data_IF_114300617094
#
_entry.id   IF_114300617094
#
_cell.length_a   1.000
_cell.length_b   1.000
_cell.length_c   1.000
_cell.angle_alpha   90.00
_cell.angle_beta   90.00
_cell.angle_gamma   90.00
#
_symmetry.space_group_name_H-M   'P 1'
#
loop_
_entity.id
_entity.type
_entity.pdbx_description
1 polymer ?
#
# COMPACT_ATOMS: atom_id res chain seq x y z
N UNK A 1 13.99 -45.80 -2.12
CA UNK A 1 14.82 -45.43 -0.75
C UNK A 1 14.20 -45.35 0.19
N UNK A 2 14.45 -45.88 0.97
CA UNK A 2 13.67 -46.41 2.64
C UNK A 2 13.46 -45.33 3.24
N UNK A 3 12.10 -44.98 3.86
CA UNK A 3 11.51 -44.28 4.94
C UNK A 3 12.69 -43.12 5.49
N UNK A 4 13.66 -44.31 6.43
CA UNK A 4 14.63 -43.84 7.53
C UNK A 4 15.81 -43.61 6.67
N UNK A 5 16.02 -43.73 5.92
CA UNK A 5 16.82 -42.91 5.16
C UNK A 5 16.80 -41.56 4.25
N UNK A 6 15.34 -41.40 4.33
CA UNK A 6 14.79 -40.31 3.84
C UNK A 6 14.59 -39.22 5.10
N UNK A 7 14.41 -39.63 6.17
CA UNK A 7 14.74 -38.91 7.48
C UNK A 7 16.30 -38.85 7.55
N UNK A 8 16.76 -39.60 7.39
CA UNK A 8 18.46 -39.26 7.93
C UNK A 8 18.52 -37.99 6.66
N UNK A 9 18.58 -38.04 5.79
CA UNK A 9 18.24 -36.85 4.75
C UNK A 9 17.88 -35.50 5.03
N UNK A 10 16.91 -35.48 5.71
CA UNK A 10 15.83 -34.21 5.98
C UNK A 10 16.77 -33.65 7.29
N UNK A 11 17.55 -34.43 8.15
CA UNK A 11 17.93 -34.33 9.70
C UNK A 11 19.02 -33.55 9.13
N UNK A 12 20.02 -34.28 8.08
CA UNK A 12 20.56 -33.70 7.65
C UNK A 12 21.13 -32.29 6.97
N UNK A 13 19.96 -32.05 6.00
CA UNK A 13 19.78 -30.83 5.48
C UNK A 13 19.37 -29.98 6.57
N UNK A 14 18.80 -30.18 7.64
CA UNK A 14 18.23 -29.08 8.54
C UNK A 14 19.48 -28.81 9.57
N UNK A 15 20.51 -29.68 10.11
CA UNK A 15 21.40 -29.17 10.70
C UNK A 15 22.72 -28.86 9.64
N UNK A 16 23.10 -29.42 8.55
CA UNK A 16 24.17 -28.72 7.83
C UNK A 16 24.58 -27.25 7.76
N UNK A 17 25.73 -26.83 8.15
CA UNK A 17 26.32 -25.31 8.00
C UNK A 17 26.70 -25.22 6.76
N UNK A 18 26.47 -26.05 6.01
CA UNK A 18 27.49 -25.73 4.76
C UNK A 18 26.95 -26.74 3.65
N UNK A 19 25.91 -25.84 2.69
CA UNK A 19 25.35 -26.29 1.85
C UNK A 19 25.91 -26.81 0.61
N UNK A 20 27.11 -26.59 0.34
CA UNK A 20 28.21 -27.31 -1.17
C UNK A 20 28.05 -28.71 -0.80
N UNK A 21 28.81 -29.19 0.40
CA UNK A 21 28.87 -30.37 0.78
C UNK A 21 27.79 -31.23 1.07
N UNK A 22 26.23 -30.58 1.30
CA UNK A 22 25.18 -31.71 1.16
C UNK A 22 24.75 -31.35 -0.30
N UNK A 23 24.90 -30.75 -0.93
CA UNK A 23 24.94 -31.05 -2.31
C UNK A 23 25.33 -31.85 -3.08
N UNK A 24 26.68 -31.28 -2.92
CA UNK A 24 27.73 -32.55 -3.52
C UNK A 24 27.38 -34.34 -3.35
N UNK A 25 27.10 -34.50 -2.20
CA UNK A 25 26.32 -35.84 -1.47
C UNK A 25 25.29 -36.21 -2.39
N UNK A 26 24.18 -35.60 -2.54
CA UNK A 26 22.84 -35.92 -2.86
C UNK A 26 22.31 -35.48 -4.37
N UNK A 27 23.56 -34.69 -5.09
CA UNK A 27 23.04 -34.45 -6.22
C UNK A 27 22.67 -35.39 -7.37
N UNK A 28 23.39 -36.80 -7.27
CA UNK A 28 22.93 -37.64 -7.72
C UNK A 28 21.66 -38.49 -7.93
N UNK A 29 21.49 -38.23 -6.49
CA UNK A 29 20.09 -39.31 -6.12
C UNK A 29 18.64 -38.85 -6.91
N UNK A 30 18.31 -39.44 -7.79
CA UNK A 30 17.43 -39.63 -8.57
C UNK A 30 16.19 -39.74 -7.54
N UNK A 31 15.61 -39.44 -6.85
CA UNK A 31 14.70 -39.16 -5.73
C UNK A 31 13.94 -38.03 -5.66
N UNK A 32 12.23 -37.73 -5.83
CA UNK A 32 11.90 -36.55 -6.03
C UNK A 32 12.28 -35.61 -4.55
N UNK A 33 12.07 -36.52 -3.72
CA UNK A 33 12.27 -35.31 -2.49
C UNK A 33 13.77 -35.08 -2.17
N UNK A 34 14.57 -35.83 -2.24
CA UNK A 34 16.01 -35.52 -2.47
C UNK A 34 16.77 -34.32 -3.05
N UNK A 35 15.71 -34.41 -4.56
CA UNK A 35 16.11 -33.49 -5.84
C UNK A 35 15.27 -32.06 -4.86
N UNK A 36 14.28 -32.43 -4.32
CA UNK A 36 13.94 -31.36 -4.05
C UNK A 36 14.79 -30.34 -3.01
N UNK A 37 14.84 -31.45 -1.54
CA UNK A 37 16.14 -30.66 -0.52
C UNK A 37 17.78 -30.23 -1.19
N UNK A 38 18.09 -30.78 -2.53
CA UNK A 38 18.97 -30.35 -2.71
C UNK A 38 19.03 -28.92 -3.56
N UNK A 39 17.77 -28.71 -4.58
CA UNK A 39 17.28 -27.67 -5.34
C UNK A 39 17.37 -26.47 -3.75
N UNK A 40 16.97 -26.78 -2.85
CA UNK A 40 16.86 -26.09 -1.92
C UNK A 40 17.83 -26.09 -1.30
N UNK A 41 18.90 -26.41 -0.98
CA UNK A 41 20.14 -26.17 -0.44
C UNK A 41 20.69 -25.41 -1.63
N UNK A 42 20.99 -25.54 -2.60
CA UNK A 42 21.42 -24.99 -3.49
C UNK A 42 20.86 -23.30 -3.91
N UNK A 43 19.61 -23.14 -3.46
CA UNK A 43 18.87 -21.82 -3.58
C UNK A 43 19.30 -21.01 -2.31
N UNK A 44 19.50 -22.07 -1.12
CA UNK A 44 20.28 -20.97 0.27
C UNK A 44 21.15 -20.77 0.21
N UNK A 45 22.29 -21.27 -0.56
CA UNK A 45 23.47 -21.37 -1.23
C UNK A 45 23.61 -20.35 -1.59
N UNK A 46 23.04 -20.04 -2.62
CA UNK A 46 23.16 -18.64 -3.83
C UNK A 46 22.47 -17.24 -2.70
N UNK A 47 21.74 -17.28 -1.77
CA UNK A 47 21.04 -16.47 -1.27
C UNK A 47 21.97 -15.97 -0.34
N UNK A 48 22.97 -16.77 0.05
CA UNK A 48 24.04 -16.41 0.89
C UNK A 48 25.46 -15.59 0.06
N UNK A 49 25.41 -15.23 -1.32
CA UNK A 49 26.30 -14.60 -1.49
C UNK A 49 26.11 -13.22 -1.36
N UNK A 50 27.20 -12.57 -1.35
CA UNK A 50 27.13 -11.26 -1.01
C UNK A 50 27.30 -10.19 -2.45
N UNK A 51 27.86 -10.85 -3.27
CA UNK A 51 28.53 -10.66 -4.29
C UNK A 51 27.43 -9.64 -5.63
N UNK A 52 26.84 -9.10 -5.62
CA UNK A 52 25.71 -9.13 -6.67
C UNK A 52 25.91 -9.59 -7.70
N UNK A 53 26.69 -9.30 -8.65
CA UNK A 53 27.27 -10.06 -9.86
C UNK A 53 27.21 -11.67 -10.35
N UNK A 54 28.08 -12.20 -8.97
CA UNK A 54 28.02 -14.27 -8.24
C UNK A 54 26.50 -14.47 -7.95
N UNK A 55 25.52 -13.75 -7.43
CA UNK A 55 24.64 -13.44 -6.60
C UNK A 55 23.55 -13.79 -8.34
N UNK A 56 23.52 -12.72 -9.22
CA UNK A 56 22.69 -13.09 -10.37
C UNK A 56 23.03 -13.91 -11.35
N UNK A 57 24.53 -14.30 -11.33
CA UNK A 57 24.72 -15.45 -12.43
C UNK A 57 24.53 -17.02 -11.73
N UNK A 58 24.77 -16.81 -10.52
CA UNK A 58 23.95 -18.31 -10.03
C UNK A 58 22.70 -18.27 -9.71
N UNK A 59 22.17 -17.06 -9.79
CA UNK A 59 20.81 -17.08 -10.17
C UNK A 59 19.99 -17.67 -11.31
N UNK A 60 20.69 -17.09 -12.51
CA UNK A 60 20.32 -17.57 -13.65
C UNK A 60 21.11 -18.99 -13.98
N UNK A 61 21.77 -19.34 -13.68
CA UNK A 61 22.25 -20.63 -13.42
C UNK A 61 20.84 -21.84 -13.12
N UNK A 62 20.88 -21.15 -11.87
CA UNK A 62 19.91 -22.08 -11.06
C UNK A 62 18.19 -21.96 -12.24
N UNK A 63 18.08 -21.03 -12.39
CA UNK A 63 16.59 -20.86 -13.19
C UNK A 63 17.00 -22.18 -14.42
N UNK A 64 17.37 -21.45 -15.02
CA UNK A 64 18.32 -22.37 -16.25
C UNK A 64 17.96 -23.61 -16.00
N UNK A 65 19.06 -24.33 -15.23
CA UNK A 65 18.86 -25.64 -14.60
C UNK A 65 17.81 -26.57 -14.57
N UNK A 66 16.92 -25.78 -13.56
CA UNK A 66 15.67 -26.28 -13.05
C UNK A 66 13.82 -25.97 -13.53
N UNK A 67 14.16 -24.67 -14.54
CA UNK A 67 12.83 -24.06 -15.13
C UNK A 67 12.24 -25.27 -15.83
N UNK A 68 12.42 -26.82 -16.59
CA UNK A 68 11.15 -27.30 -16.81
C UNK A 68 11.49 -28.87 -15.91
N UNK A 69 11.89 -28.44 -14.75
CA UNK A 69 11.58 -29.55 -13.79
C UNK A 69 10.48 -30.35 -13.80
N UNK A 70 10.46 -31.63 -13.45
CA UNK A 70 9.21 -32.18 -13.64
C UNK A 70 8.07 -32.31 -12.29
N UNK A 71 9.06 -32.18 -11.35
CA UNK A 71 8.18 -32.00 -10.03
C UNK A 71 7.85 -30.00 -9.35
N UNK A 72 7.10 -29.73 -9.12
CA UNK A 72 6.17 -28.70 -8.90
C UNK A 72 6.81 -27.99 -7.99
N UNK A 73 7.19 -28.55 -6.53
CA UNK A 73 7.84 -27.79 -5.74
C UNK A 73 9.21 -26.76 -6.35
N UNK A 74 9.89 -28.09 -7.01
CA UNK A 74 11.09 -27.50 -7.51
C UNK A 74 10.76 -26.04 -8.61
N UNK A 75 9.93 -26.22 -9.61
CA UNK A 75 9.43 -25.14 -10.45
C UNK A 75 8.76 -24.18 -9.41
N UNK A 76 8.09 -24.31 -7.98
CA UNK A 76 8.24 -23.14 -7.31
C UNK A 76 9.43 -22.47 -7.16
N UNK A 77 10.39 -23.20 -6.03
CA UNK A 77 11.63 -22.35 -6.05
C UNK A 77 11.86 -21.99 -7.32
N UNK A 78 11.82 -22.47 -8.54
CA UNK A 78 12.35 -21.29 -10.01
C UNK A 78 11.67 -20.13 -9.40
N UNK A 79 10.49 -19.87 -9.79
CA UNK A 79 9.36 -18.91 -9.63
C UNK A 79 9.84 -17.80 -8.79
N UNK A 80 10.23 -18.53 -7.36
CA UNK A 80 10.49 -17.64 -6.19
C UNK A 80 12.26 -17.15 -7.00
N UNK A 81 12.88 -17.92 -7.60
CA UNK A 81 14.49 -17.26 -7.71
C UNK A 81 14.21 -16.06 -8.78
N UNK A 82 13.26 -16.58 -9.88
CA UNK A 82 12.84 -15.57 -11.05
C UNK A 82 12.26 -14.45 -10.54
N UNK A 83 11.19 -14.47 -9.47
CA UNK A 83 10.75 -13.45 -8.35
C UNK A 83 12.04 -12.25 -7.92
N UNK A 84 12.71 -13.14 -7.25
CA UNK A 84 14.28 -12.55 -6.60
C UNK A 84 14.96 -11.69 -7.61
N UNK A 85 15.45 -12.48 -8.69
CA UNK A 85 16.04 -11.96 -9.85
C UNK A 85 15.65 -10.43 -10.61
N UNK A 86 14.34 -10.36 -10.76
CA UNK A 86 13.76 -9.14 -10.90
C UNK A 86 13.53 -7.80 -9.84
N UNK A 87 12.72 -8.59 -8.57
CA UNK A 87 13.33 -7.55 -7.22
C UNK A 87 14.72 -6.65 -7.18
N UNK A 88 15.73 -7.36 -6.75
CA UNK A 88 16.69 -7.04 -6.93
C UNK A 88 17.18 -6.12 -8.17
N UNK A 89 17.10 -6.17 -8.71
CA UNK A 89 17.42 -5.96 -10.26
C UNK A 89 16.86 -4.67 -10.88
N UNK A 90 15.52 -4.65 -9.91
CA UNK A 90 14.39 -3.88 -10.62
C UNK A 90 15.17 -2.10 -11.11
N UNK A 91 16.21 -1.69 -11.21
CA UNK A 91 17.20 -0.42 -10.67
C UNK A 91 17.57 -0.34 -11.69
N UNK A 92 18.56 -1.67 -12.34
CA UNK A 92 19.22 -1.96 -13.79
C UNK A 92 19.26 -2.03 -14.83
N UNK A 93 17.47 -3.02 -14.75
CA UNK A 93 17.27 -2.96 -15.90
C UNK A 93 16.65 -1.94 -16.75
N UNK A 94 16.87 -1.76 -18.30
CA UNK A 94 15.67 -1.07 -18.75
C UNK A 94 14.08 -1.43 -19.27
N UNK A 95 13.71 -0.49 -18.75
CA UNK A 95 12.04 -0.81 -18.52
C UNK A 95 11.37 -2.20 -19.58
N UNK A 96 11.80 -2.04 -20.85
CA UNK A 96 11.39 -3.07 -21.73
C UNK A 96 11.69 -4.64 -21.23
N UNK A 97 13.00 -4.32 -20.66
CA UNK A 97 13.63 -6.01 -20.40
C UNK A 97 12.94 -6.62 -19.28
N UNK A 98 12.66 -5.68 -17.92
CA UNK A 98 11.56 -5.71 -17.12
C UNK A 98 10.52 -6.27 -17.18
N UNK A 99 10.19 -5.59 -18.35
CA UNK A 99 8.45 -5.97 -18.65
C UNK A 99 8.52 -7.58 -19.27
N UNK A 100 9.83 -7.83 -20.64
CA UNK A 100 9.72 -8.74 -20.84
C UNK A 100 9.88 -9.79 -19.24
N UNK A 101 10.63 -9.86 -18.82
CA UNK A 101 10.73 -10.63 -17.36
C UNK A 101 9.66 -11.22 -16.66
N UNK A 102 9.16 -9.72 -16.55
CA UNK A 102 7.47 -10.15 -15.71
C UNK A 102 6.64 -10.86 -16.89
N UNK A 103 6.55 -10.62 -17.97
CA UNK A 103 5.86 -11.53 -18.79
C UNK A 103 6.44 -13.51 -18.34
N UNK A 104 7.28 -13.53 -18.47
CA UNK A 104 8.44 -14.53 -18.71
C UNK A 104 7.40 -15.25 -16.85
N UNK A 105 7.68 -14.12 -15.97
CA UNK A 105 7.09 -14.35 -14.99
C UNK A 105 5.53 -15.28 -14.81
N UNK A 106 4.80 -14.36 -15.19
CA UNK A 106 3.48 -14.71 -15.35
C UNK A 106 2.87 -15.60 -15.92
N UNK A 107 3.67 -16.09 -17.02
CA UNK A 107 3.71 -17.85 -17.97
C UNK A 107 4.30 -18.65 -17.22
N UNK A 108 5.43 -18.42 -16.72
CA UNK A 108 5.80 -19.64 -15.90
C UNK A 108 4.80 -19.89 -14.83
N UNK A 109 4.26 -18.83 -14.02
CA UNK A 109 3.03 -19.11 -12.88
C UNK A 109 2.26 -19.78 -13.81
N UNK A 110 1.77 -19.59 -14.43
CA UNK A 110 0.40 -19.72 -15.18
C UNK A 110 0.07 -21.60 -15.00
N UNK A 111 1.53 -22.00 -15.19
CA UNK A 111 1.45 -23.40 -15.05
C UNK A 111 1.86 -23.86 -13.78
N UNK A 112 1.70 -23.65 -12.94
CA UNK A 112 1.84 -23.70 -11.63
C UNK A 112 0.42 -23.52 -10.74
N UNK A 113 0.39 -24.42 -9.65
CA UNK A 113 -1.07 -23.94 -8.63
C UNK A 113 -1.18 -22.57 -7.87
N UNK A 114 -2.15 -22.04 -8.43
CA UNK A 114 -2.17 -20.86 -7.77
C UNK A 114 -3.02 -20.45 -6.83
N UNK A 115 -2.86 -21.84 -6.28
CA UNK A 115 -3.23 -21.91 -4.70
C UNK A 115 -2.38 -21.73 -3.88
N UNK A 116 -1.19 -22.25 -4.46
CA UNK A 116 0.23 -21.91 -3.65
C UNK A 116 0.61 -20.63 -3.25
N UNK A 117 0.65 -20.09 -2.30
CA UNK A 117 1.12 -18.82 -1.30
C UNK A 117 2.23 -18.13 -2.40
N UNK A 118 3.63 -19.26 -2.39
CA UNK A 118 4.62 -18.10 -3.28
C UNK A 118 4.17 -17.90 -4.61
N UNK A 119 3.13 -18.49 -5.51
CA UNK A 119 2.95 -18.60 -6.63
C UNK A 119 1.60 -17.08 -6.94
N UNK A 120 1.04 -17.02 -5.94
CA UNK A 120 -0.43 -15.96 -5.68
C UNK A 120 0.55 -14.43 -5.21
N UNK A 121 1.93 -14.59 -5.09
CA UNK A 121 2.95 -13.58 -4.11
C UNK A 121 3.39 -12.81 -5.46
N UNK A 122 4.27 -13.82 -6.11
CA UNK A 122 5.07 -13.33 -7.25
C UNK A 122 4.14 -13.07 -8.28
N UNK A 123 3.06 -13.40 -8.43
CA UNK A 123 1.50 -13.02 -9.60
C UNK A 123 1.12 -11.29 -9.23
N UNK A 124 0.57 -11.48 -7.70
CA UNK A 124 0.33 -10.15 -7.24
C UNK A 124 1.73 -9.26 -7.39
N UNK A 125 2.92 -9.69 -7.41
CA UNK A 125 3.83 -7.92 -7.64
C UNK A 125 4.30 -7.88 -8.90
N UNK A 126 3.84 -9.27 -9.73
CA UNK A 126 4.26 -8.95 -11.51
C UNK A 126 2.83 -8.21 -11.98
N UNK A 127 1.98 -8.59 -11.38
CA UNK A 127 0.47 -7.69 -11.87
C UNK A 127 0.62 -6.24 -11.48
N UNK A 128 0.95 -6.22 -10.54
CA UNK A 128 1.24 -5.10 -10.02
C UNK A 128 1.71 -4.12 -10.79
N UNK A 129 3.31 -4.40 -10.89
CA UNK A 129 4.13 -3.52 -12.00
C UNK A 129 3.44 -3.68 -13.50
N UNK A 130 3.18 -4.90 -14.01
CA UNK A 130 2.21 -4.37 -15.05
C UNK A 130 1.10 -3.08 -15.30
N UNK A 131 0.77 -2.84 -13.99
CA UNK A 131 -0.59 -1.98 -13.69
C UNK A 131 -0.08 -0.76 -14.03
N UNK A 132 1.03 -0.52 -13.01
CA UNK A 132 1.77 1.02 -12.77
C UNK A 132 2.72 0.75 -14.30
N UNK A 133 3.03 0.14 -15.07
CA UNK A 133 3.57 0.86 -16.72
C UNK A 133 2.36 1.04 -17.10
N UNK A 134 1.51 0.66 -16.96
CA UNK A 134 0.42 0.97 -17.51
C UNK A 134 -1.02 1.85 -17.83
N UNK A 135 -0.99 1.96 -16.40
CA UNK A 135 -2.13 3.21 -15.60
C UNK A 135 -2.71 4.27 -16.54
N UNK A 136 -1.42 4.87 -17.20
CA UNK A 136 -1.40 6.55 -17.75
C UNK A 136 -1.40 5.60 -19.11
N UNK A 137 -0.88 4.40 -19.81
CA UNK A 137 -0.69 4.36 -21.19
C UNK A 137 -2.02 3.56 -21.50
N UNK A 138 -2.34 2.89 -21.13
CA UNK A 138 -3.49 1.64 -21.71
C UNK A 138 -4.08 1.38 -20.26
N UNK A 139 -5.27 2.06 -20.13
CA UNK A 139 -6.00 2.08 -18.65
C UNK A 139 -6.99 0.29 -18.87
N UNK A 140 -8.00 0.26 -20.47
CA UNK A 140 -8.28 -0.99 -20.12
C UNK A 140 -7.04 -2.45 -19.53
N UNK A 141 -5.74 -2.36 -20.10
CA UNK A 141 -5.05 -3.31 -19.61
C UNK A 141 -4.50 -3.16 -18.09
N UNK A 142 -4.44 -2.02 -17.40
CA UNK A 142 -4.24 -1.88 -15.87
C UNK A 142 -5.34 -2.31 -15.48
N UNK A 143 -6.38 -2.16 -15.88
CA UNK A 143 -7.82 -2.44 -14.96
C UNK A 143 -8.16 -3.93 -15.12
N UNK A 144 -7.38 -4.87 -16.28
CA UNK A 144 -7.37 -6.17 -16.64
C UNK A 144 -6.42 -6.77 -15.21
N UNK A 145 -5.26 -5.99 -15.01
CA UNK A 145 -4.11 -6.47 -14.33
C UNK A 145 -4.59 -6.39 -12.34
N UNK A 146 -5.11 -5.30 -12.36
CA UNK A 146 -5.82 -5.15 -11.03
C UNK A 146 -6.80 -6.25 -10.54
N UNK A 147 -7.69 -6.15 -11.52
CA UNK A 147 -8.69 -7.35 -11.10
C UNK A 147 -8.01 -9.01 -11.32
N UNK A 148 -6.85 -9.22 -11.53
CA UNK A 148 -6.13 -10.24 -11.19
C UNK A 148 -5.60 -10.16 -10.18
N UNK A 149 -4.82 -8.79 -9.90
CA UNK A 149 -4.72 -8.80 -8.63
C UNK A 149 -5.38 -9.37 -7.31
N UNK A 150 -6.37 -8.76 -7.25
CA UNK A 150 -8.03 -9.47 -6.54
C UNK A 150 -8.21 -10.57 -6.53
N UNK A 151 -8.07 -10.89 -7.74
CA UNK A 151 -8.76 -12.83 -7.88
C UNK A 151 -7.76 -13.74 -7.03
N UNK A 152 -6.72 -13.22 -6.57
CA UNK A 152 -5.66 -14.03 -5.54
C UNK A 152 -6.16 -13.38 -4.23
N UNK A 153 -6.41 -12.55 -3.96
CA UNK A 153 -7.33 -12.37 -3.02
C UNK A 153 -8.57 -13.35 -2.62
N UNK A 154 -7.43 -14.77 -2.05
CA UNK A 154 -8.03 -16.13 -1.64
C UNK A 154 -8.07 -16.18 -0.33
N UNK A 155 -8.29 -16.90 1.00
CA UNK A 155 -7.58 -17.23 1.79
C UNK A 155 -6.92 -17.95 2.15
N UNK A 156 -5.62 -17.39 2.11
CA UNK A 156 -4.29 -17.51 1.99
C UNK A 156 -3.24 -17.03 2.83
N UNK A 157 -2.43 -17.68 3.48
CA UNK A 157 -1.95 -16.32 4.50
C UNK A 157 -0.69 -15.98 3.61
N UNK A 158 -1.12 -14.47 2.81
CA UNK A 158 -0.57 -13.96 2.64
C UNK A 158 0.25 -12.68 3.61
N UNK A 159 1.61 -12.59 2.76
CA UNK A 159 2.13 -11.35 3.96
C UNK A 159 1.51 -10.39 4.02
N UNK A 160 1.91 -9.04 4.69
CA UNK A 160 1.23 -7.72 5.49
C UNK A 160 1.78 -7.50 3.21
N UNK A 161 2.88 -7.25 3.42
CA UNK A 161 3.00 -6.70 1.93
C UNK A 161 2.43 -6.95 0.61
N UNK A 162 1.90 -8.25 0.44
CA UNK A 162 1.48 -9.03 -0.54
C UNK A 162 0.02 -8.50 0.19
N UNK A 163 -0.64 -8.22 0.78
CA UNK A 163 -1.85 -7.55 1.32
C UNK A 163 -2.30 -5.95 0.67
N UNK A 164 -1.26 -5.25 1.11
CA UNK A 164 -1.19 -4.54 0.83
C UNK A 164 -1.38 -3.55 -0.86
N UNK A 165 -0.36 -4.68 -1.54
CA UNK A 165 -0.98 -4.58 -2.82
C UNK A 165 -2.15 -4.85 -3.56
N UNK A 166 -3.55 -6.11 -2.73
CA UNK A 166 -4.32 -6.07 -2.89
C UNK A 166 -5.47 -4.61 -2.33
N UNK A 167 -5.21 -4.29 -1.37
CA UNK A 167 -6.24 -2.98 -0.89
C UNK A 167 -5.59 -1.88 -2.14
N UNK A 168 -4.07 -1.81 -2.09
CA UNK A 168 -3.83 -0.51 -3.27
C UNK A 168 -4.61 -1.08 -4.72
N UNK A 169 -4.95 -1.84 -4.70
CA UNK A 169 -5.32 -2.37 -6.17
C UNK A 169 -6.62 -2.11 -6.18
N UNK A 170 -7.61 -2.14 -4.65
CA UNK A 170 -8.83 -2.06 -4.99
C UNK A 170 -9.24 -0.47 -4.57
N UNK A 171 -8.91 0.13 -4.45
CA UNK A 171 -8.54 1.88 -4.24
C UNK A 171 -7.82 2.39 -5.50
N UNK A 172 -7.13 1.53 -6.46
CA UNK A 172 -6.88 2.13 -7.85
C UNK A 172 -8.15 1.85 -8.94
N UNK A 173 -8.92 0.34 -8.55
CA UNK A 173 -9.76 0.51 -9.43
C UNK A 173 -11.03 1.56 -9.39
N UNK A 174 -11.15 1.67 -7.95
CA UNK A 174 -11.92 2.44 -7.63
C UNK A 174 -12.07 4.08 -8.18
N UNK A 175 -10.89 4.89 -8.21
CA UNK A 175 -10.59 6.00 -8.63
C UNK A 175 -10.28 5.59 -10.45
N UNK A 176 -9.90 4.75 -11.30
CA UNK A 176 -10.44 4.35 -12.65
C UNK A 176 -11.67 4.15 -12.94
N UNK A 177 -12.57 3.94 -11.93
CA UNK A 177 -13.94 3.96 -12.52
C UNK A 177 -14.42 5.24 -12.13
N UNK A 178 -14.17 5.81 -11.25
CA UNK A 178 -14.46 7.52 -10.97
C UNK A 178 -14.08 8.59 -11.96
N UNK A 179 -12.76 8.06 -12.60
CA UNK A 179 -12.72 9.37 -13.82
C UNK A 179 -13.04 8.84 -14.85
N UNK A 180 -13.45 7.15 -15.53
CA UNK A 180 -14.15 6.97 -17.02
C UNK A 180 -15.52 6.89 -16.72
N UNK A 181 -15.81 6.90 -15.55
CA UNK A 181 -17.49 7.24 -15.83
C UNK A 181 -18.12 8.07 -15.34
N UNK A 182 -17.60 9.26 -14.62
CA UNK A 182 -18.51 10.34 -14.34
C UNK A 182 -19.45 9.58 -12.97
N UNK A 183 -19.03 8.39 -12.47
CA UNK A 183 -20.11 7.99 -12.05
C UNK A 183 -19.64 8.31 -10.34
N UNK A 184 -20.75 8.66 -9.75
CA UNK A 184 -21.04 8.68 -7.95
C UNK A 184 -20.41 7.33 -7.23
N UNK A 185 -19.44 8.03 -6.50
CA UNK A 185 -18.73 6.81 -5.50
C UNK A 185 -20.04 6.05 -4.98
N UNK A 186 -19.72 4.74 -5.17
CA UNK A 186 -20.56 3.86 -4.25
C UNK A 186 -20.13 3.76 -2.66
N UNK A 187 -21.22 4.29 -1.93
CA UNK A 187 -20.78 4.69 -0.36
C UNK A 187 -20.56 2.59 0.24
N UNK A 188 -21.16 1.67 -0.24
CA UNK A 188 -20.42 0.48 0.38
C UNK A 188 -19.58 0.30 -0.38
N UNK A 189 -19.16 0.22 -1.47
CA UNK A 189 -17.15 0.05 -1.62
C UNK A 189 -16.62 1.34 -1.39
N UNK A 190 -17.34 1.95 -0.98
CA UNK A 190 -15.76 3.11 0.39
C UNK A 190 -15.62 2.65 1.47
N UNK A 191 -16.58 2.27 2.21
CA UNK A 191 -16.59 1.74 3.82
C UNK A 191 -15.59 0.49 3.83
N UNK A 192 -16.61 -0.72 3.02
CA UNK A 192 -15.28 -1.99 2.60
C UNK A 192 -14.25 -1.32 2.43
N UNK A 193 -13.16 -0.10 1.64
CA UNK A 193 -12.54 -0.29 1.51
C UNK A 193 -11.48 0.32 2.68
N UNK A 194 -12.19 1.47 3.64
CA UNK A 194 -11.78 1.95 4.73
C UNK A 194 -12.09 1.03 5.96
N UNK A 195 -12.83 -0.12 5.81
CA UNK A 195 -12.55 -1.03 6.82
C UNK A 195 -11.48 -2.21 6.63
N UNK A 196 -10.49 -1.80 5.90
CA UNK A 196 -9.18 -2.81 5.41
C UNK A 196 -8.26 -1.61 6.37
N UNK A 197 -8.36 -0.61 6.70
CA UNK A 197 -7.57 0.54 7.13
C UNK A 197 -6.46 -0.55 8.58
N UNK A 198 -5.40 -0.60 8.34
CA UNK A 198 -4.64 -0.18 9.62
C UNK A 198 -3.83 0.63 9.80
N UNK A 199 -3.46 0.65 10.89
CA UNK A 199 -2.38 1.72 11.40
C UNK A 199 -0.78 1.46 11.04
N UNK A 200 -0.36 0.24 10.86
CA UNK A 200 0.44 -0.28 10.72
C UNK A 200 0.90 -0.08 8.99
N UNK A 201 0.28 0.26 8.41
CA UNK A 201 0.27 0.16 6.62
C UNK A 201 1.45 1.24 5.71
N UNK A 202 1.74 1.07 5.20
CA UNK A 202 2.91 2.11 4.32
C UNK A 202 2.50 3.38 4.22
N UNK A 203 3.15 4.28 4.78
CA UNK A 203 3.10 5.81 4.18
C UNK A 203 2.23 6.10 2.85
N UNK A 204 2.91 5.16 1.82
CA UNK A 204 2.17 5.25 0.47
C UNK A 204 0.66 4.92 0.61
N UNK A 205 0.48 3.91 1.40
CA UNK A 205 -1.24 3.67 1.19
C UNK A 205 -2.19 4.35 2.09
N UNK A 206 -1.32 5.28 3.27
CA UNK A 206 -2.02 6.45 4.18
C UNK A 206 -2.79 7.63 3.00
N UNK A 207 -1.29 7.76 1.83
CA UNK A 207 -1.66 8.97 1.29
C UNK A 207 -3.00 8.01 0.26
N UNK A 208 -2.31 7.05 -0.46
CA UNK A 208 -4.26 6.64 -0.81
C UNK A 208 -5.26 6.89 -0.18
N UNK A 209 -5.50 6.44 1.16
CA UNK A 209 -6.78 6.58 2.03
C UNK A 209 -6.69 8.26 2.22
N UNK A 210 -5.91 9.14 2.51
CA UNK A 210 -6.61 10.47 2.20
C UNK A 210 -7.05 11.04 0.97
N UNK A 211 -6.70 10.62 -0.09
CA UNK A 211 -6.88 10.57 -1.75
C UNK A 211 -8.48 10.40 -1.85
N UNK A 212 -8.46 9.40 -1.41
CA UNK A 212 -9.72 8.58 -1.73
C UNK A 212 -11.37 9.23 -0.91
N UNK A 213 -10.60 9.44 0.77
CA UNK A 213 -11.58 10.60 1.49
C UNK A 213 -11.69 11.63 0.87
N UNK A 214 -10.59 12.39 0.22
CA UNK A 214 -11.00 13.51 -0.30
C UNK A 214 -11.85 13.35 -2.08
N UNK A 215 -11.84 12.51 -2.65
CA UNK A 215 -12.72 12.41 -3.50
C UNK A 215 -14.27 11.75 -3.09
N UNK A 216 -14.10 11.10 -2.15
CA UNK A 216 -15.40 10.91 -1.77
C UNK A 216 -16.66 12.25 -1.40
N UNK A 217 -15.78 12.72 -0.35
CA UNK A 217 -16.57 14.43 0.13
C UNK A 217 -16.30 14.58 -1.15
N UNK A 218 -15.63 15.44 -2.14
CA UNK A 218 -15.54 16.04 -3.42
C UNK A 218 -16.91 15.72 -4.09
N UNK A 219 -17.44 14.38 -3.95
CA UNK A 219 -18.34 14.01 -5.47
C UNK A 219 -19.36 13.78 -4.43
N UNK A 220 -19.92 13.81 -3.05
CA UNK A 220 -20.85 13.13 -2.28
C UNK A 220 -21.44 14.44 -1.68
N UNK A 221 -20.43 15.49 -1.71
CA UNK A 221 -20.46 16.36 -0.46
C UNK A 221 -20.13 17.91 -1.22
N UNK A 222 -21.00 18.57 -2.37
CA UNK A 222 -20.25 19.74 -3.07
C UNK A 222 -20.71 20.86 -2.05
N UNK A 223 -19.26 21.55 -1.71
CA UNK A 223 -19.22 22.44 -0.54
C UNK A 223 -19.41 23.50 -1.26
N UNK A 224 -19.37 23.60 -2.50
CA UNK A 224 -19.94 25.24 -3.10
C UNK A 224 -21.32 25.51 -3.13
N UNK A 225 -22.39 24.45 -2.72
CA UNK A 225 -23.69 24.38 -3.24
C UNK A 225 -24.49 23.98 -1.75
N UNK A 226 -25.55 24.45 -1.35
CA UNK A 226 -26.79 24.04 -0.88
C UNK A 226 -26.26 22.77 -0.70
N UNK A 227 -26.24 22.31 0.85
CA UNK A 227 -25.80 20.64 1.14
C UNK A 227 -27.56 19.71 1.53
N UNK A 228 -27.56 18.93 0.10
CA UNK A 228 -28.83 18.19 -0.08
C UNK A 228 -28.40 16.69 0.67
N UNK A 229 -27.63 16.36 1.28
CA UNK A 229 -27.48 14.80 1.75
C UNK A 229 -26.75 15.40 3.23
N UNK A 230 -27.38 15.60 4.04
CA UNK A 230 -27.05 15.50 5.35
C UNK A 230 -27.04 14.26 6.16
N UNK A 231 -27.73 13.44 5.45
CA UNK A 231 -27.79 12.08 6.22
C UNK A 231 -25.98 11.30 6.09
N UNK A 232 -25.62 11.54 4.71
CA UNK A 232 -24.70 10.84 3.63
C UNK A 232 -23.34 11.35 5.02
N UNK A 233 -23.41 12.63 4.95
CA UNK A 233 -22.09 13.43 6.15
C UNK A 233 -22.37 13.09 6.91
N UNK A 234 -23.86 12.38 8.28
CA UNK A 234 -23.99 11.97 9.62
C UNK A 234 -23.27 10.53 9.57
N UNK A 235 -23.58 9.69 8.32
CA UNK A 235 -22.97 8.52 8.59
C UNK A 235 -21.40 8.47 7.83
N UNK A 236 -20.87 9.14 7.42
CA UNK A 236 -19.51 9.54 7.15
C UNK A 236 -18.55 9.83 8.65
N UNK A 237 -19.39 10.94 9.17
CA UNK A 237 -18.90 11.61 10.17
C UNK A 237 -18.98 10.21 11.77
N UNK A 238 -19.65 9.95 11.68
CA UNK A 238 -19.91 8.70 12.69
C UNK A 238 -19.05 7.43 12.57
N UNK A 239 -18.79 7.21 11.30
CA UNK A 239 -17.80 6.29 10.78
C UNK A 239 -16.79 6.72 11.53
N UNK A 240 -16.10 8.11 11.26
CA UNK A 240 -14.71 8.55 11.62
C UNK A 240 -14.55 8.65 12.74
N UNK A 241 -15.63 8.69 13.61
CA UNK A 241 -15.43 8.92 15.24
C UNK A 241 -15.40 7.48 16.06
N UNK A 242 -16.08 6.63 15.34
CA UNK A 242 -15.82 5.05 15.52
C UNK A 242 -14.34 4.40 15.22
N UNK A 243 -14.15 4.77 14.26
CA UNK A 243 -12.55 4.39 13.80
C UNK A 243 -11.41 5.49 14.19
N UNK A 244 -11.14 5.65 15.36
CA UNK A 244 -10.01 6.76 16.15
C UNK A 244 -8.63 6.57 14.83
N UNK A 245 -8.30 5.02 14.38
CA UNK A 245 -7.01 5.04 14.17
C UNK A 245 -6.57 6.10 12.46
N UNK A 246 -7.85 5.75 12.07
CA UNK A 246 -8.31 6.23 10.61
C UNK A 246 -8.49 7.86 10.94
N UNK A 247 -8.95 8.21 11.92
CA UNK A 247 -9.39 9.42 11.96
C UNK A 247 -7.62 10.38 12.93
N UNK A 248 -7.04 9.70 13.32
CA UNK A 248 -6.01 9.60 13.76
C UNK A 248 -4.82 10.30 12.92
N UNK A 249 -4.80 8.83 11.64
CA UNK A 249 -3.87 9.21 10.16
C UNK A 249 -4.37 10.45 9.44
N UNK A 250 -5.68 11.01 9.31
CA UNK A 250 -6.40 11.91 9.06
C UNK A 250 -5.40 13.13 9.37
N UNK A 251 -5.88 13.32 10.47
CA UNK A 251 -4.93 14.34 11.45
C UNK A 251 -3.18 14.39 11.23
N UNK A 252 -2.43 13.52 10.55
CA UNK A 252 -1.38 13.22 10.26
C UNK A 252 -1.24 13.75 8.54
N UNK A 253 -0.17 14.66 7.61
CA UNK A 253 -0.15 15.14 6.71
C UNK A 253 1.52 14.43 6.19
N UNK A 254 1.24 13.72 5.08
CA UNK A 254 2.21 12.66 4.34
C UNK A 254 2.90 13.74 3.38
N UNK A 255 1.96 14.59 2.86
CA UNK A 255 2.08 15.26 1.25
C UNK A 255 1.25 16.29 1.73
N UNK A 256 1.70 17.15 1.71
CA UNK A 256 1.47 18.81 2.34
C UNK A 256 0.19 19.65 1.44
N UNK A 257 0.37 19.56 -0.21
CA UNK A 257 -0.36 20.20 -1.25
C UNK A 257 -1.95 19.38 -1.49
N UNK A 258 -2.05 18.09 -1.62
CA UNK A 258 -3.48 17.20 -1.76
C UNK A 258 -4.11 17.56 -0.47
N UNK A 259 -3.66 16.62 0.57
CA UNK A 259 -3.97 16.26 2.09
C UNK A 259 -4.39 17.47 2.54
N UNK A 260 -3.87 18.83 2.53
CA UNK A 260 -4.38 20.18 3.26
C UNK A 260 -5.98 20.35 3.25
N UNK A 261 -6.25 20.49 1.68
CA UNK A 261 -7.52 20.39 1.32
C UNK A 261 -9.14 19.34 2.54
N UNK A 262 -8.22 18.19 2.44
CA UNK A 262 -9.19 17.09 2.82
C UNK A 262 -9.31 17.40 4.60
N UNK A 263 -8.13 18.27 5.04
CA UNK A 263 -8.49 18.37 6.61
C UNK A 263 -9.71 19.15 6.81
N UNK A 264 -9.16 20.08 5.66
CA UNK A 264 -10.87 21.47 6.22
C UNK A 264 -12.21 21.12 5.47
N UNK A 265 -12.08 20.28 4.36
CA UNK A 265 -13.39 19.82 4.21
C UNK A 265 -14.00 19.09 5.24
N UNK A 266 -13.28 18.26 6.54
CA UNK A 266 -13.79 17.18 6.99
C UNK A 266 -14.28 18.47 8.31
N UNK A 267 -12.99 19.04 8.89
CA UNK A 267 -13.66 20.55 9.99
C UNK A 267 -14.50 21.09 9.06
N UNK A 268 -14.94 20.96 8.48
CA UNK A 268 -15.99 21.96 7.95
C UNK A 268 -17.42 21.16 8.38
N UNK A 269 -17.39 19.71 8.03
CA UNK A 269 -18.22 18.91 8.01
C UNK A 269 -18.78 18.72 9.19
N UNK A 270 -18.11 18.71 10.94
CA UNK A 270 -18.15 18.22 11.68
C UNK A 270 -18.51 19.40 12.32
N UNK A 271 -18.03 20.78 11.55
CA UNK A 271 -18.95 22.01 12.19
C UNK A 271 -20.15 22.11 12.24
N UNK A 272 -20.41 21.89 10.60
CA UNK A 272 -22.03 21.51 10.05
C UNK A 272 -22.69 20.77 10.69
N UNK A 273 -22.20 19.90 11.64
CA UNK A 273 -22.75 18.88 12.54
C UNK A 273 -23.03 18.85 13.94
N UNK A 274 -22.07 20.30 14.44
CA UNK A 274 -22.26 21.06 15.55
C UNK A 274 -21.13 19.99 16.54
N UNK A 275 -20.24 19.46 15.68
CA UNK A 275 -19.19 18.79 16.62
C UNK A 275 -17.90 20.09 16.15
N UNK A 276 -17.92 21.17 16.94
CA UNK A 276 -16.96 22.30 17.10
C UNK A 276 -15.36 21.45 17.84
N UNK A 277 -15.58 20.70 18.77
CA UNK A 277 -14.11 20.32 19.17
C UNK A 277 -13.28 19.18 18.46
N UNK A 278 -14.20 18.72 17.49
CA UNK A 278 -13.96 17.52 16.39
C UNK A 278 -13.16 18.56 15.43
N UNK A 279 -13.88 19.83 14.82
CA UNK A 279 -13.47 20.61 13.72
C UNK A 279 -12.68 21.48 13.57
N UNK A 280 -12.15 21.83 15.57
CA UNK A 280 -10.67 22.40 15.55
C UNK A 280 -9.35 21.60 16.03
N UNK A 281 -9.98 20.32 16.03
CA UNK A 281 -8.58 19.17 15.76
C UNK A 281 -8.16 19.31 14.63
N UNK A 282 -8.69 19.30 13.39
CA UNK A 282 -8.53 18.94 11.76
C UNK A 282 -7.87 20.73 11.16
N UNK A 283 -8.73 21.93 12.43
CA UNK A 283 -7.99 23.18 11.51
C UNK A 283 -6.78 23.11 12.10
N UNK A 284 -6.56 22.71 13.67
CA UNK A 284 -5.05 22.85 14.53
C UNK A 284 -4.37 21.88 13.25
N UNK A 285 -4.47 20.71 12.87
CA UNK A 285 -3.95 19.78 11.80
C UNK A 285 -2.98 20.73 10.68
N UNK A 286 -4.54 21.81 10.14
CA UNK A 286 -4.18 22.32 9.22
C UNK A 286 -2.85 23.21 9.22
N UNK A 287 -3.11 24.00 10.41
CA UNK A 287 -2.30 24.85 10.92
C UNK A 287 -0.85 24.94 11.25
N UNK A 288 -0.83 23.51 11.54
CA UNK A 288 1.03 22.76 11.68
C UNK A 288 1.33 23.13 10.58
N UNK A 289 0.80 22.84 9.18
CA UNK A 289 1.27 23.13 7.88
C UNK A 289 1.51 24.00 7.21
N UNK A 290 0.37 24.75 7.48
CA UNK A 290 0.41 26.23 6.81
C UNK A 290 -0.23 26.78 7.59
N UNK A 291 0.74 27.81 8.05
CA UNK A 291 0.69 29.09 9.68
C UNK A 291 -0.15 30.27 9.33
N UNK A 292 -1.34 30.18 8.14
CA UNK A 292 -1.81 31.22 8.06
C UNK A 292 -3.37 31.22 7.62
N UNK A 293 -3.70 31.92 8.66
CA UNK A 293 -5.14 32.24 9.06
C UNK A 293 -5.96 32.79 7.63
N UNK A 294 -4.90 33.56 7.41
CA UNK A 294 -5.80 34.96 5.90
C UNK A 294 -6.27 33.77 5.05
N UNK A 295 -5.03 32.80 4.44
CA UNK A 295 -5.38 31.99 3.25
C UNK A 295 -6.29 30.72 3.47
N UNK A 296 -6.38 30.42 4.29
CA UNK A 296 -7.80 29.63 4.81
C UNK A 296 -8.99 30.18 4.75
N UNK A 297 -8.77 31.76 5.11
CA UNK A 297 -10.35 32.19 5.31
C UNK A 297 -10.71 32.99 3.82
N UNK A 298 -9.88 32.72 2.92
CA UNK A 298 -10.14 32.59 1.75
C UNK A 298 -10.56 32.02 0.68
N UNK A 299 -10.24 30.96 1.00
CA UNK A 299 -10.10 29.67 0.87
C UNK A 299 -11.47 29.46 0.94
N UNK A 300 -11.84 29.74 1.99
CA UNK A 300 -13.09 29.10 2.88
C UNK A 300 -14.68 30.02 1.84
N UNK A 301 -14.29 31.69 2.01
CA UNK A 301 -14.90 32.57 1.41
C UNK A 301 -15.37 31.73 0.36
N UNK A 302 -14.35 31.84 -0.36
CA UNK A 302 -14.46 31.23 -2.21
C UNK A 302 -15.24 30.14 -2.52
N UNK A 303 -14.81 29.23 -1.56
CA UNK A 303 -15.36 27.63 -2.04
C UNK A 303 -16.54 27.15 -0.85
N UNK A 304 -17.16 27.63 -0.48
CA UNK A 304 -17.74 26.94 0.58
C UNK A 304 -19.12 27.35 0.80
N UNK A 305 -20.32 27.05 0.67
CA UNK A 305 -21.51 27.63 0.95
C UNK A 305 -21.82 27.61 2.32
N UNK A 306 -21.96 28.60 2.54
CA UNK A 306 -22.90 29.07 3.90
C UNK A 306 -24.66 29.49 3.95
N UNK A 307 -25.48 28.98 4.73
CA UNK A 307 -26.89 29.50 4.37
C UNK A 307 -27.11 30.67 4.99
N UNK A 308 -26.17 31.74 5.71
CA UNK A 308 -26.21 32.26 5.87
C UNK A 308 -25.15 33.36 5.93
N UNK A 309 -24.88 34.54 6.44
CA UNK A 309 -23.82 35.63 6.11
C UNK A 309 -23.55 35.42 7.63
N UNK A 310 -24.30 34.71 8.86
CA UNK A 310 -23.43 34.57 10.07
C UNK A 310 -23.05 33.38 10.44
N UNK A 311 -23.59 32.56 9.87
CA UNK A 311 -22.81 30.66 9.39
C UNK A 311 -21.41 30.96 8.71
N UNK A 312 -21.20 31.50 7.91
CA UNK A 312 -20.32 31.94 7.66
C UNK A 312 -19.29 32.76 8.54
N UNK A 313 -19.43 33.69 9.30
CA UNK A 313 -19.14 34.46 10.58
C UNK A 313 -18.65 33.41 11.34
N UNK A 314 -19.23 32.76 11.65
CA UNK A 314 -18.95 31.48 12.93
C UNK A 314 -18.31 30.90 12.46
N UNK A 315 -18.37 30.03 11.71
CA UNK A 315 -17.14 29.46 11.06
C UNK A 315 -15.49 29.89 10.80
N UNK A 316 -15.75 31.32 10.66
CA UNK A 316 -14.62 31.74 10.17
C UNK A 316 -13.60 32.32 11.64
N UNK A 317 -14.80 32.92 12.48
CA UNK A 317 -14.37 32.83 14.10
C UNK A 317 -13.79 31.65 14.76
N UNK A 318 -14.40 30.53 14.43
CA UNK A 318 -13.88 29.30 14.61
C UNK A 318 -12.24 28.88 14.12
N UNK A 319 -11.97 29.35 13.13
CA UNK A 319 -11.04 29.27 12.53
C UNK A 319 -9.76 30.41 12.73
N UNK A 320 -10.02 31.60 13.43
CA UNK A 320 -9.25 32.39 13.71
C UNK A 320 -8.94 32.36 15.06
N UNK A 321 -9.99 31.82 16.40
CA UNK A 321 -9.72 31.33 17.42
C UNK A 321 -8.22 30.11 17.64
N UNK A 322 -9.09 29.14 16.53
CA UNK A 322 -7.79 28.18 16.36
C UNK A 322 -6.24 28.26 16.20
N UNK A 323 -6.24 28.96 14.97
CA UNK A 323 -4.91 29.87 14.80
C UNK A 323 -4.75 30.97 15.93
N UNK A 324 -4.85 31.47 16.81
CA UNK A 324 -4.06 32.00 18.15
C UNK A 324 -4.06 30.88 18.97
N UNK A 325 -5.05 29.91 19.14
CA UNK A 325 -4.49 28.67 19.87
C UNK A 325 -3.54 28.04 19.77
N UNK A 326 -3.45 27.93 17.80
CA UNK A 326 -2.01 27.70 17.58
C UNK A 326 -1.05 28.10 17.65
N UNK A 327 -0.67 29.67 17.42
CA UNK A 327 -0.02 30.42 18.12
C UNK A 327 0.63 30.31 19.02
N UNK A 328 0.16 30.54 20.27
CA UNK A 328 0.39 30.40 21.42
C UNK A 328 1.00 29.15 21.41
N UNK A 329 0.49 27.61 21.29
CA UNK A 329 1.12 26.34 21.05
C UNK A 329 2.54 26.39 20.99
N UNK A 330 2.39 27.16 20.16
CA UNK A 330 4.21 27.18 19.04
C UNK A 330 4.84 28.15 19.89
N UNK A 331 4.73 28.87 19.97
CA UNK A 331 5.01 29.88 21.46
C UNK A 331 5.94 29.09 22.54
N UNK A 332 5.01 28.50 23.01
CA UNK A 332 4.92 27.16 24.13
C UNK A 332 6.38 26.68 23.43
N UNK A 333 6.32 25.80 22.14
CA UNK A 333 7.02 25.15 21.91
C UNK A 333 8.49 25.24 21.53
N UNK A 334 8.64 26.74 21.06
CA UNK A 334 9.50 27.54 20.70
C UNK A 334 10.31 27.76 22.40
N UNK A 335 9.67 28.20 23.49
CA UNK A 335 10.65 28.22 24.87
C UNK A 335 10.70 27.22 25.32
N UNK A 336 9.87 26.40 25.07
CA UNK A 336 10.81 25.04 25.38
C UNK A 336 11.91 23.86 24.89
N UNK A 337 11.79 24.17 23.88
CA UNK A 337 13.03 23.82 23.08
C UNK A 337 14.35 24.42 23.11
N UNK A 338 13.99 25.77 23.54
CA UNK A 338 15.14 26.92 23.56
C UNK A 338 15.95 26.45 25.07
N UNK A 339 14.91 25.72 25.71
CA UNK A 339 15.61 24.85 26.77
C UNK A 339 16.28 23.80 26.92
N UNK A 340 15.79 23.25 26.18
CA UNK A 340 17.03 21.71 26.20
C UNK A 340 18.13 21.80 24.80
N UNK A 341 18.01 22.90 24.15
CA UNK A 341 19.38 23.26 23.46
C UNK A 341 20.46 24.35 24.31
N UNK A 342 20.00 24.36 25.93
CA UNK A 342 20.68 25.48 26.94
C UNK A 342 21.29 24.37 27.54
N UNK A 343 21.03 23.04 27.26
CA UNK A 343 21.48 21.88 28.80
C UNK A 343 22.58 21.15 27.61
N UNK A 344 22.64 20.88 26.59
CA UNK A 344 24.01 20.89 26.10
C UNK A 344 25.24 21.78 25.62
#
# INVERSE_FOLDING_TARGET
MRRQELDLIRNEFKTTKNFQVFILKYFAVPHREVQYLVAQAQWKQIQQETELIKYNRATQNFIQKYKLHLHVEIRILVLNAMYAQIKNHQHQWAHVALNDAYNEVIEYAKNLDQHDTTVCRVLIYAYWFKTMSLKHKDQFKAQYFLHKIKALDQSLQLDDVTKQYILQADILLMFMLIEKQQTQFPAEHFYRILNQFDRHQDVGLHIQFKNLIGVYIYQKIDLARPIKNYGEIKIFLDYLDEHSALNMMLLQLDEPKVEQLVLIRIAFLYWLSGKSDESEAFILAYFHHLPSAIDLIALVKQRYYFSSQDAQYNFIELIQLTFEKYKNLNKYRQLFKSYKDRDE
#
